data_IF_598888508742
#
_entry.id   IF_598888508742
#
_cell.length_a   1.000
_cell.length_b   1.000
_cell.length_c   1.000
_cell.angle_alpha   90.00
_cell.angle_beta   90.00
_cell.angle_gamma   90.00
#
_symmetry.space_group_name_H-M   'P 1'
#
loop_
_entity.id
_entity.type
_entity.pdbx_description
1 polymer ?
#
# COMPACT_ATOMS: atom_id res chain seq x y z
N UNK A 1 -2.15 1.29 9.53
CA UNK A 1 -2.10 -0.28 10.20
C UNK A 1 -3.55 -0.96 10.20
N UNK A 2 -4.85 -0.45 10.33
CA UNK A 2 -6.19 -1.06 10.65
C UNK A 2 -6.67 -1.37 8.89
N UNK A 3 -6.25 -0.44 7.62
CA UNK A 3 -6.22 -1.01 6.41
C UNK A 3 -5.32 -2.46 6.20
N UNK A 4 -4.60 -2.59 6.84
CA UNK A 4 -3.36 -3.80 6.63
C UNK A 4 -4.00 -5.10 7.11
N UNK A 5 -4.68 -4.76 8.36
CA UNK A 5 -5.46 -5.83 9.01
C UNK A 5 -6.66 -6.62 7.95
N UNK A 6 -7.92 -4.98 7.47
CA UNK A 6 -8.42 -5.58 6.97
C UNK A 6 -8.13 -6.45 4.81
N UNK A 7 -6.96 -6.15 5.24
CA UNK A 7 -6.81 -6.56 3.62
C UNK A 7 -5.88 -7.92 3.92
N UNK A 8 -5.40 -8.31 5.02
CA UNK A 8 -5.24 -9.69 5.44
C UNK A 8 -6.89 -10.49 5.62
N UNK A 9 -7.58 -9.94 6.35
CA UNK A 9 -9.06 -11.20 5.82
C UNK A 9 -9.44 -10.93 4.34
N UNK A 10 -8.92 -10.38 3.21
CA UNK A 10 -9.38 -10.36 2.09
C UNK A 10 -8.56 -11.01 1.29
N UNK A 11 -7.43 -11.76 2.10
CA UNK A 11 -6.04 -12.05 1.08
C UNK A 11 -5.48 -11.44 0.75
N UNK A 12 -5.04 -10.09 1.04
CA UNK A 12 -4.53 -9.09 0.10
C UNK A 12 -2.81 -9.14 0.75
N UNK A 13 -1.87 -8.64 0.28
CA UNK A 13 -0.46 -8.67 1.31
C UNK A 13 -0.46 -7.37 0.38
N UNK A 14 0.10 -6.65 1.73
CA UNK A 14 0.72 -5.27 1.55
C UNK A 14 1.48 -5.02 -0.14
N UNK A 15 2.81 -6.22 -0.53
CA UNK A 15 3.03 -6.16 -1.85
C UNK A 15 2.46 -6.19 -2.84
N UNK A 16 1.04 -6.64 -2.64
CA UNK A 16 0.10 -6.90 -3.59
C UNK A 16 -0.13 -5.54 -4.22
N UNK A 17 -0.09 -4.31 -3.58
CA UNK A 17 -0.49 -3.17 -3.89
C UNK A 17 0.73 -2.16 -4.23
N UNK A 18 1.65 -2.60 -4.11
CA UNK A 18 3.29 -1.79 -5.01
C UNK A 18 2.90 -1.66 -6.13
N UNK A 19 3.34 -1.05 -6.91
CA UNK A 19 3.43 -0.61 -8.07
C UNK A 19 4.68 -1.56 -8.68
N UNK A 20 4.48 -2.71 -9.76
CA UNK A 20 5.48 -3.49 -9.59
C UNK A 20 6.81 -3.09 -10.89
N UNK A 21 6.21 -1.95 -11.82
CA UNK A 21 7.31 -0.99 -12.75
C UNK A 21 8.25 -0.05 -12.06
N UNK A 22 7.86 0.57 -10.67
CA UNK A 22 7.93 1.23 -10.16
C UNK A 22 7.86 1.59 -8.53
N UNK A 23 8.24 0.96 -8.02
CA UNK A 23 7.66 0.53 -6.44
C UNK A 23 7.68 2.23 -5.84
N UNK A 24 8.53 3.14 -6.18
CA UNK A 24 8.88 4.14 -5.19
C UNK A 24 7.76 5.59 -5.75
N UNK A 25 6.66 4.69 -6.44
CA UNK A 25 5.72 6.01 -7.14
C UNK A 25 4.91 6.19 -5.82
N UNK A 26 4.88 7.50 -5.48
CA UNK A 26 3.94 7.83 -4.78
C UNK A 26 3.01 8.05 -5.44
N UNK A 27 1.21 7.48 -4.75
CA UNK A 27 0.20 7.99 -5.11
C UNK A 27 -0.28 10.17 -4.88
N UNK A 28 -1.28 9.60 -6.25
CA UNK A 28 -1.06 11.68 -6.37
C UNK A 28 -2.20 11.83 -4.29
N UNK A 29 -1.81 12.87 -4.43
CA UNK A 29 -2.04 13.36 -2.61
C UNK A 29 -1.96 12.84 -1.35
N UNK A 30 -0.85 12.11 -1.81
CA UNK A 30 0.43 11.57 -0.47
C UNK A 30 1.36 12.85 0.03
N UNK A 31 1.54 12.32 1.34
CA UNK A 31 2.33 13.18 1.74
C UNK A 31 3.30 12.37 3.04
N UNK A 32 4.40 12.39 2.92
CA UNK A 32 5.13 11.36 4.05
C UNK A 32 4.44 12.00 5.51
N UNK A 33 3.93 11.18 6.33
CA UNK A 33 3.61 11.26 7.88
C UNK A 33 4.78 11.76 8.85
N UNK A 34 5.59 11.65 8.21
CA UNK A 34 7.12 11.91 9.35
C UNK A 34 8.00 13.08 8.90
#
# INVERSE_FOLDING_TARGET
>A
VIQHEIDHLNGIMFFDRINKENPFKLPENSKSLY
#
